data_IF_477856740390
#
_entry.id   IF_477856740390
#
_cell.length_a   1.000
_cell.length_b   1.000
_cell.length_c   1.000
_cell.angle_alpha   90.00
_cell.angle_beta   90.00
_cell.angle_gamma   90.00
#
_symmetry.space_group_name_H-M   'P 1'
#
loop_
_entity.id
_entity.type
_entity.pdbx_description
1 polymer ?
#
# COMPACT_ATOMS: atom_id res chain seq x y z
N UNK A 1 -16.12 -6.74 -13.76
CA UNK A 1 -16.46 -5.64 -13.55
C UNK A 1 -16.64 -5.18 -12.30
N UNK A 2 -15.81 -3.86 -11.76
CA UNK A 2 -16.36 -3.83 -10.51
C UNK A 2 -16.92 -1.75 -10.63
N UNK A 3 -18.62 -2.63 -10.44
CA UNK A 3 -18.89 -1.02 -10.58
C UNK A 3 -19.87 -0.66 -9.25
N UNK A 4 -19.48 0.64 -8.81
CA UNK A 4 -20.25 1.61 -7.81
C UNK A 4 -19.29 2.41 -6.78
N UNK A 5 -19.00 3.25 -6.82
CA UNK A 5 -19.54 3.92 -6.23
C UNK A 5 -18.72 5.46 -6.27
N UNK A 6 -19.78 6.67 -6.86
CA UNK A 6 -19.40 8.11 -7.10
C UNK A 6 -19.02 8.96 -5.39
N UNK A 7 -17.81 9.38 -5.11
CA UNK A 7 -17.66 10.44 -3.90
C UNK A 7 -15.86 9.92 -3.32
N UNK A 8 -15.02 10.03 -4.07
CA UNK A 8 -13.69 9.51 -3.60
C UNK A 8 -13.36 8.43 -3.83
N UNK A 9 -12.34 8.23 -5.03
CA UNK A 9 -11.80 6.87 -5.55
C UNK A 9 -11.74 5.82 -4.01
N UNK A 10 -12.54 4.58 -4.27
CA UNK A 10 -12.50 3.70 -3.83
C UNK A 10 -10.84 3.15 -3.82
N UNK A 11 -10.38 3.37 -3.04
CA UNK A 11 -8.86 2.50 -2.75
C UNK A 11 -9.12 1.10 -2.50
N UNK A 12 -8.57 0.59 -3.38
CA UNK A 12 -8.09 -1.06 -3.86
C UNK A 12 -8.17 -1.92 -2.69
N UNK A 13 -8.67 -1.63 -2.14
CA UNK A 13 -8.49 -2.10 -0.35
C UNK A 13 -7.11 -1.85 0.56
N UNK A 14 -6.76 -1.09 -0.44
CA UNK A 14 -5.34 0.05 0.52
C UNK A 14 -5.66 0.02 2.29
N UNK A 15 -4.64 -0.13 2.79
CA UNK A 15 -4.73 -0.02 4.18
C UNK A 15 -3.86 1.50 5.01
N UNK A 16 -3.26 2.08 3.72
CA UNK A 16 -2.48 2.76 4.02
C UNK A 16 -2.36 3.53 2.09
N UNK A 17 -2.08 4.78 2.00
CA UNK A 17 -1.33 5.52 1.01
C UNK A 17 -0.54 6.45 1.53
N UNK A 18 0.68 6.47 1.08
CA UNK A 18 1.56 7.15 1.09
C UNK A 18 1.20 8.85 0.92
N UNK A 19 1.45 9.76 1.37
CA UNK A 19 1.42 10.98 1.21
C UNK A 19 0.77 11.85 -0.19
N UNK A 20 1.72 11.67 -1.11
CA UNK A 20 1.41 11.29 -2.55
C UNK A 20 0.26 11.01 -2.73
N UNK A 21 -0.38 10.10 -2.35
CA UNK A 21 -1.53 9.08 -2.90
C UNK A 21 -0.83 8.38 -4.24
N UNK A 22 0.17 8.25 -4.76
CA UNK A 22 0.72 7.44 -5.52
C UNK A 22 0.55 5.97 -5.06
N UNK A 23 1.31 5.56 -4.08
CA UNK A 23 1.24 4.39 -3.53
C UNK A 23 0.51 3.86 -2.57
N UNK A 24 -0.21 2.87 -2.45
CA UNK A 24 -1.00 2.15 -1.85
C UNK A 24 -0.66 1.10 -1.50
N UNK A 25 -0.66 0.34 0.39
CA UNK A 25 -0.24 -0.91 0.20
C UNK A 25 -0.96 -1.86 0.72
N UNK A 26 -1.05 -2.86 0.46
CA UNK A 26 -2.37 -3.76 1.32
C UNK A 26 -1.94 -4.62 2.86
N UNK A 27 -2.75 -5.19 3.27
CA UNK A 27 -2.19 -5.72 4.60
C UNK A 27 -1.35 -7.39 4.77
N UNK A 28 -1.21 -7.54 3.13
CA UNK A 28 -0.48 -8.71 3.00
C UNK A 28 1.11 -8.35 2.85
N UNK A 29 1.77 -9.76 3.97
CA UNK A 29 2.80 -9.45 3.91
C UNK A 29 3.99 -10.17 3.34
N UNK A 30 5.01 -9.33 2.67
CA UNK A 30 6.12 -10.41 2.14
C UNK A 30 6.93 -10.78 2.92
N UNK A 31 7.19 -10.13 3.47
CA UNK A 31 8.46 -10.37 4.52
C UNK A 31 9.04 -9.51 5.87
N UNK A 32 9.16 -10.07 6.66
CA UNK A 32 9.36 -9.99 8.19
C UNK A 32 10.66 -10.17 8.62
N UNK A 33 11.32 -8.82 9.06
CA UNK A 33 12.30 -9.04 9.89
C UNK A 33 12.69 -8.74 11.23
N UNK A 34 13.96 -8.04 11.70
CA UNK A 34 14.03 -7.76 12.95
C UNK A 34 13.80 -6.13 13.58
N UNK A 35 13.82 -5.78 12.17
CA UNK A 35 13.62 -4.38 12.02
C UNK A 35 12.63 -3.91 11.49
N UNK A 36 12.00 -4.53 10.53
CA UNK A 36 11.30 -4.46 9.16
C UNK A 36 10.14 -4.91 8.90
N UNK A 37 9.04 -4.57 8.13
CA UNK A 37 7.70 -5.29 7.87
C UNK A 37 7.81 -5.12 6.60
N UNK A 38 7.80 -6.00 5.43
CA UNK A 38 7.62 -5.61 4.21
C UNK A 38 6.13 -6.12 3.45
N UNK A 39 5.67 -5.31 2.96
CA UNK A 39 4.16 -5.65 2.69
C UNK A 39 3.97 -5.49 0.89
N UNK A 40 3.07 -5.83 0.30
CA UNK A 40 2.59 -5.73 -0.52
C UNK A 40 2.19 -4.45 -1.05
N UNK A 41 2.26 -3.59 -2.17
CA UNK A 41 1.94 -2.83 -2.39
C UNK A 41 1.95 -2.30 -4.14
N UNK A 42 1.20 -1.36 -4.62
CA UNK A 42 1.19 -1.02 -6.04
C UNK A 42 1.40 0.87 -6.48
N UNK A 43 2.29 0.79 -7.59
CA UNK A 43 2.26 2.01 -8.23
C UNK A 43 0.99 2.76 -8.95
N UNK A 44 0.62 3.64 -8.61
CA UNK A 44 -1.04 4.32 -9.74
C UNK A 44 -0.61 4.77 -10.73
N UNK A 45 0.73 4.93 -10.56
CA UNK A 45 1.21 6.32 -12.01
C UNK A 45 1.93 5.02 -12.90
N UNK A 46 2.43 3.95 -12.52
CA UNK A 46 3.27 2.90 -13.26
C UNK A 46 2.61 2.23 -13.92
N UNK A 47 1.38 1.66 -12.98
CA UNK A 47 0.87 0.63 -12.72
C UNK A 47 1.20 -0.63 -12.62
N UNK A 48 2.41 -0.74 -11.70
CA UNK A 48 3.26 -2.33 -11.15
C UNK A 48 3.25 -2.25 -9.56
N UNK A 49 2.99 -3.62 -9.36
CA UNK A 49 3.45 -4.29 -7.84
C UNK A 49 4.80 -3.46 -7.56
N UNK A 50 4.60 -3.48 -6.54
CA UNK A 50 6.13 -2.99 -5.41
C UNK A 50 5.59 -2.95 -3.95
N UNK A 51 6.77 -3.31 -3.43
CA UNK A 51 7.08 -3.38 -2.03
C UNK A 51 7.03 -2.22 -1.06
N UNK A 52 6.35 -2.30 -0.24
CA UNK A 52 6.17 -1.35 0.80
C UNK A 52 6.89 -1.80 2.47
N UNK A 53 8.51 -1.31 2.71
CA UNK A 53 9.19 -1.00 3.61
C UNK A 53 8.57 -0.49 5.11
N UNK A 54 7.72 -1.06 6.05
CA UNK A 54 7.49 -0.15 6.75
C UNK A 54 8.54 -0.92 8.37
N UNK A 55 9.23 0.74 9.02
CA UNK A 55 10.02 0.06 9.80
C UNK A 55 9.35 0.94 11.06
N UNK A 56 9.72 0.17 11.81
CA UNK A 56 9.18 1.09 13.45
C UNK A 56 10.47 1.68 14.27
N UNK A 57 10.71 2.37 14.32
CA UNK A 57 11.78 3.40 14.74
C UNK A 57 11.85 3.58 16.82
N UNK A 58 12.31 2.96 17.79
CA UNK A 58 12.19 3.44 18.59
C UNK A 58 12.86 4.57 19.33
N UNK A 59 12.36 5.17 19.77
CA UNK A 59 13.13 6.21 20.43
C UNK A 59 14.06 6.12 21.62
#
# INVERSE_FOLDING_TARGET
>A
MYKGRIGGKAQPGYVETDPSGRYGRFRDVLGKGAMKVVYRAFDEILGIEVAWNQIKLDE
#
